data_IF_572026087123
#
_entry.id   IF_572026087123
#
_cell.length_a   1.000
_cell.length_b   1.000
_cell.length_c   1.000
_cell.angle_alpha   90.00
_cell.angle_beta   90.00
_cell.angle_gamma   90.00
#
_symmetry.space_group_name_H-M   'P 1'
#
loop_
_entity.id
_entity.type
_entity.pdbx_description
1 polymer ?
#
# COMPACT_ATOMS: atom_id res chain seq x y z
N UNK A 1 -3.76 -5.53 10.42
CA UNK A 1 -4.61 -5.56 11.38
C UNK A 1 -6.57 -6.26 10.92
N UNK A 2 -6.54 -7.60 11.23
CA UNK A 2 -8.02 -7.82 11.10
C UNK A 2 -9.35 -6.60 11.11
N UNK A 3 -9.19 -6.01 12.03
CA UNK A 3 -10.41 -4.92 12.33
C UNK A 3 -9.89 -4.11 11.41
N UNK A 4 -8.89 -3.30 10.52
CA UNK A 4 -8.57 -2.07 9.99
C UNK A 4 -8.79 -2.52 8.51
N UNK A 5 -8.41 -4.36 7.83
CA UNK A 5 -9.26 -4.88 6.65
C UNK A 5 -10.64 -4.77 6.55
N UNK A 6 -11.30 -5.32 7.75
CA UNK A 6 -12.70 -5.49 7.60
C UNK A 6 -13.16 -3.49 7.34
N UNK A 7 -12.99 -2.86 7.94
CA UNK A 7 -13.58 -1.74 7.90
C UNK A 7 -12.92 -0.85 6.77
N UNK A 8 -12.27 -1.73 6.15
CA UNK A 8 -11.40 -0.85 4.66
C UNK A 8 -12.15 -1.47 3.59
N UNK A 9 -12.73 -2.63 4.16
CA UNK A 9 -13.74 -3.30 2.65
C UNK A 9 -14.91 -2.91 2.46
N UNK A 10 -15.40 -2.00 3.78
CA UNK A 10 -16.49 -1.15 3.57
C UNK A 10 -16.40 0.34 2.71
N UNK A 11 -15.52 0.49 2.73
CA UNK A 11 -15.00 1.76 2.29
C UNK A 11 -15.00 1.88 0.54
N UNK A 12 -15.71 2.72 0.20
CA UNK A 12 -16.07 2.85 -1.67
C UNK A 12 -14.57 3.06 -1.89
N UNK A 13 -14.45 2.41 -3.29
CA UNK A 13 -13.35 2.28 -4.43
C UNK A 13 -12.50 1.66 -3.56
N UNK A 14 -12.11 1.08 -2.49
CA UNK A 14 -11.20 0.46 -1.74
C UNK A 14 -11.16 -1.15 -1.90
N UNK A 15 -9.76 -1.53 -2.29
CA UNK A 15 -9.41 -3.27 -2.22
C UNK A 15 -8.44 -2.98 -0.96
N UNK A 16 -9.02 -3.93 -0.16
CA UNK A 16 -8.01 -4.03 0.96
C UNK A 16 -7.23 -5.09 0.93
N UNK A 17 -5.80 -4.98 1.47
CA UNK A 17 -5.20 -6.22 1.57
C UNK A 17 -3.73 -6.24 2.61
N UNK A 18 -4.13 -7.17 3.65
CA UNK A 18 -3.76 -7.74 4.30
C UNK A 18 -1.66 -8.34 4.01
N UNK A 19 -0.87 -7.31 4.54
CA UNK A 19 0.27 -7.81 4.15
C UNK A 19 1.27 -8.00 5.64
N UNK A 20 1.95 -8.43 5.62
CA UNK A 20 3.22 -8.76 6.90
C UNK A 20 3.98 -7.49 7.02
N UNK A 21 4.70 -6.66 8.06
CA UNK A 21 5.11 -6.04 8.15
C UNK A 21 6.62 -5.96 7.60
N UNK A 22 6.97 -5.16 7.56
CA UNK A 22 8.32 -4.44 6.73
C UNK A 22 9.06 -3.62 7.34
N UNK A 23 10.23 -3.39 7.11
CA UNK A 23 11.34 -2.70 8.08
C UNK A 23 11.04 -1.09 7.34
N UNK A 24 10.61 -0.65 6.17
CA UNK A 24 10.81 0.30 5.37
C UNK A 24 9.80 0.59 4.40
N UNK A 25 10.15 1.75 4.02
CA UNK A 25 9.39 2.49 2.79
C UNK A 25 10.02 0.88 1.24
N UNK A 26 10.64 1.09 0.98
CA UNK A 26 11.40 0.17 0.02
C UNK A 26 11.34 -0.86 0.51
N UNK A 27 11.23 -1.83 1.43
CA UNK A 27 10.67 -3.31 1.20
C UNK A 27 9.12 -2.86 0.89
N UNK A 28 8.47 -2.02 1.86
CA UNK A 28 7.05 -2.11 1.36
C UNK A 28 6.88 -2.05 -0.22
N UNK A 29 7.33 -1.21 -0.78
CA UNK A 29 7.47 -0.86 -2.23
C UNK A 29 7.59 -2.01 -3.25
N UNK A 30 8.81 -3.24 -2.92
CA UNK A 30 8.95 -4.17 -3.22
C UNK A 30 7.55 -5.33 -3.11
N UNK A 31 6.91 -5.71 -2.21
CA UNK A 31 5.85 -5.90 -1.61
C UNK A 31 4.49 -5.64 -2.33
N UNK A 32 4.22 -4.61 -2.50
CA UNK A 32 3.24 -4.08 -3.41
C UNK A 32 3.47 -4.23 -4.71
N UNK A 33 4.74 -4.18 -5.19
CA UNK A 33 4.73 -3.77 -6.79
C UNK A 33 4.23 -5.63 -7.22
N UNK A 34 4.84 -6.79 -6.49
CA UNK A 34 4.89 -7.99 -6.66
C UNK A 34 3.25 -8.51 -6.96
N UNK A 35 2.78 -7.68 -5.75
CA UNK A 35 1.15 -8.02 -5.17
C UNK A 35 0.29 -7.51 -6.31
N UNK A 36 0.52 -6.50 -7.08
CA UNK A 36 -0.22 -5.36 -7.74
C UNK A 36 0.02 -6.02 -9.44
N UNK A 37 1.04 -6.82 -9.48
CA UNK A 37 1.54 -7.58 -10.98
C UNK A 37 0.62 -8.82 -11.07
N UNK A 38 0.55 -9.17 -9.90
CA UNK A 38 0.18 -10.80 -9.62
C UNK A 38 -1.64 -10.95 -9.54
N UNK A 39 -1.91 -9.88 -9.15
CA UNK A 39 -3.29 -9.42 -8.73
C UNK A 39 -3.81 -8.96 -9.92
N UNK A 40 -3.28 -8.22 -11.30
CA UNK A 40 -3.45 -7.89 -12.46
C UNK A 40 -4.20 -6.05 -12.27
N UNK A 41 -3.87 -5.70 -11.02
CA UNK A 41 -4.19 -4.82 -10.70
C UNK A 41 -3.42 -3.07 -11.60
N UNK A 42 -1.96 -3.82 -11.97
CA UNK A 42 -1.45 -2.81 -12.98
C UNK A 42 -0.32 -3.83 -14.05
N UNK A 43 0.38 -3.20 -14.64
CA UNK A 43 1.06 -3.78 -15.33
C UNK A 43 2.25 -2.80 -15.24
N UNK A 44 3.83 -3.88 -15.72
CA UNK A 44 5.04 -3.50 -15.95
C UNK A 44 5.15 -2.36 -16.43
N UNK A 45 5.73 -1.29 -16.29
CA UNK A 45 5.84 0.03 -16.41
C UNK A 45 4.98 0.93 -16.22
N UNK A 46 3.99 0.60 -15.66
CA UNK A 46 3.00 1.51 -15.06
C UNK A 46 3.11 2.61 -14.13
N UNK A 47 2.84 3.51 -14.25
CA UNK A 47 2.70 4.22 -12.87
C UNK A 47 1.96 4.45 -11.74
N UNK A 48 2.30 4.36 -10.22
CA UNK A 48 1.47 4.07 -9.54
C UNK A 48 1.72 5.18 -8.19
N UNK A 49 0.46 5.84 -7.65
CA UNK A 49 1.22 6.48 -6.53
C UNK A 49 0.80 5.70 -5.18
N UNK A 50 1.68 6.07 -4.04
CA UNK A 50 2.03 5.46 -2.98
C UNK A 50 1.77 6.34 -1.83
N UNK A 51 0.97 6.41 -1.07
CA UNK A 51 0.86 7.12 -0.02
C UNK A 51 0.86 6.62 1.35
N UNK A 52 1.91 7.18 2.26
CA UNK A 52 2.39 6.51 3.62
C UNK A 52 1.98 7.62 4.91
N UNK A 53 1.85 7.42 6.20
CA UNK A 53 2.23 8.22 7.46
C UNK A 53 3.88 7.56 7.36
N UNK A 54 4.62 8.68 7.64
CA UNK A 54 5.99 8.38 8.06
C UNK A 54 6.42 9.37 9.13
N UNK A 55 7.22 8.74 10.31
CA UNK A 55 7.46 7.42 10.73
C UNK A 55 6.75 6.53 10.45
N UNK A 56 6.64 5.24 10.39
CA UNK A 56 5.59 4.11 10.33
C UNK A 56 5.64 3.95 12.04
N UNK A 57 4.00 3.89 12.28
CA UNK A 57 3.70 3.56 13.87
C UNK A 57 3.30 4.02 14.63
N UNK A 58 3.73 5.63 14.55
CA UNK A 58 3.15 7.03 14.75
C UNK A 58 1.92 7.24 14.63
N UNK A 59 0.65 7.10 15.20
CA UNK A 59 -0.38 7.62 14.91
C UNK A 59 -0.23 9.26 14.56
N UNK A 60 -1.64 9.65 13.82
CA UNK A 60 -1.01 10.85 12.92
C UNK A 60 -1.98 10.74 11.68
N UNK A 61 -1.17 11.84 10.90
CA UNK A 61 -1.86 12.53 9.24
C UNK A 61 -0.94 10.79 8.32
N UNK A 62 -1.28 11.14 6.85
CA UNK A 62 -0.89 10.60 6.14
C UNK A 62 0.08 11.91 5.30
N UNK A 63 1.18 11.44 5.42
CA UNK A 63 2.01 12.95 5.13
C UNK A 63 2.83 12.64 4.32
N UNK A 64 3.18 11.29 3.43
CA UNK A 64 3.89 11.11 2.39
C UNK A 64 2.81 10.81 1.05
N UNK A 65 3.71 11.06 -0.61
CA UNK A 65 3.09 11.13 -1.39
C UNK A 65 4.29 10.65 -2.41
N UNK A 66 4.25 9.59 -2.90
CA UNK A 66 5.10 9.31 -4.30
C UNK A 66 4.77 8.63 -5.33
N UNK A 67 5.30 9.27 -6.39
CA UNK A 67 4.88 8.65 -7.71
C UNK A 67 6.17 7.47 -7.78
N UNK A 68 5.81 6.19 -8.12
CA UNK A 68 6.49 5.19 -8.43
C UNK A 68 6.08 4.10 -9.67
N UNK A 69 7.16 3.98 -10.37
CA UNK A 69 6.77 2.59 -11.70
C UNK A 69 7.19 1.29 -11.38
N UNK A 70 5.52 0.80 -11.81
CA UNK A 70 5.78 -0.51 -11.51
C UNK A 70 6.88 -1.99 -12.10
#
# INVERSE_FOLDING_TARGET
EPTTYRQLALVWGVTPVVVDRVPGYDAMLAVVRDLILKRGYARAGDRIVMTAGVPWEVSGTTNLLKVEVV
#
